data_IF_178135613277
#
_entry.id   IF_178135613277
#
_cell.length_a   1.000
_cell.length_b   1.000
_cell.length_c   1.000
_cell.angle_alpha   90.00
_cell.angle_beta   90.00
_cell.angle_gamma   90.00
#
_symmetry.space_group_name_H-M   'P 1'
#
loop_
_entity.id
_entity.type
_entity.pdbx_description
1 polymer ?
#
# COMPACT_ATOMS: atom_id res chain seq x y z
N UNK A 1 -9.55 -45.32 17.49
CA UNK A 1 -8.36 -45.99 17.22
C UNK A 1 -8.24 -46.23 15.79
N UNK A 2 -7.33 -45.55 15.33
CA UNK A 2 -7.16 -44.89 13.88
C UNK A 2 -6.54 -46.07 12.87
N UNK A 3 -7.49 -46.71 11.73
CA UNK A 3 -6.70 -47.60 10.94
C UNK A 3 -5.48 -47.67 10.24
N UNK A 4 -4.75 -48.35 10.66
CA UNK A 4 -3.32 -48.36 10.08
C UNK A 4 -3.24 -49.06 8.82
N UNK A 5 -4.26 -49.21 8.34
CA UNK A 5 -3.54 -50.05 7.07
C UNK A 5 -4.76 -49.20 5.47
N UNK A 6 -4.47 -47.82 5.93
CA UNK A 6 -4.61 -46.75 4.88
C UNK A 6 -3.43 -47.08 3.99
N UNK A 7 -3.60 -47.48 2.78
CA UNK A 7 -2.49 -47.59 1.88
C UNK A 7 -1.45 -46.10 1.83
N UNK A 8 -0.22 -46.26 1.96
CA UNK A 8 0.51 -45.05 2.04
C UNK A 8 1.50 -44.77 1.32
N UNK A 9 1.02 -45.51 -0.27
CA UNK A 9 1.64 -45.45 -1.67
C UNK A 9 3.01 -46.55 -1.36
N UNK A 10 3.92 -46.31 -2.67
CA UNK A 10 4.62 -47.57 -2.61
C UNK A 10 6.01 -47.43 -2.06
N UNK A 11 5.73 -48.28 -1.05
CA UNK A 11 7.49 -48.71 0.03
C UNK A 11 7.42 -49.58 -0.22
N UNK A 12 9.39 -50.33 0.21
CA UNK A 12 9.96 -51.32 0.70
C UNK A 12 10.14 -51.52 2.05
N UNK A 13 9.73 -52.41 2.25
CA UNK A 13 10.08 -53.13 3.84
C UNK A 13 11.65 -53.60 4.00
N UNK A 14 12.32 -52.87 4.78
CA UNK A 14 13.97 -52.89 4.66
C UNK A 14 14.60 -53.94 6.17
N UNK A 15 13.00 -53.62 7.21
CA UNK A 15 13.37 -54.45 8.30
C UNK A 15 11.92 -54.20 9.22
N UNK A 16 12.12 -55.12 10.23
CA UNK A 16 10.92 -55.01 11.25
C UNK A 16 9.80 -54.12 11.18
N UNK A 17 10.69 -52.87 11.40
CA UNK A 17 10.11 -51.53 11.62
C UNK A 17 10.61 -50.45 10.61
N UNK A 18 11.20 -50.86 9.88
CA UNK A 18 12.19 -50.08 8.70
C UNK A 18 11.41 -49.93 7.26
N UNK A 19 10.96 -48.66 6.99
CA UNK A 19 10.23 -49.00 5.75
C UNK A 19 11.17 -47.84 4.20
N UNK A 20 11.37 -48.03 3.14
CA UNK A 20 12.05 -47.48 2.44
C UNK A 20 10.51 -47.05 1.79
N UNK A 21 10.85 -45.97 1.17
CA UNK A 21 9.82 -45.12 -0.10
C UNK A 21 10.26 -45.73 -1.40
N UNK A 22 9.47 -46.77 -2.08
CA UNK A 22 10.13 -47.44 -3.26
C UNK A 22 9.63 -45.84 -4.39
N UNK A 23 11.15 -46.20 -5.65
CA UNK A 23 10.72 -45.08 -6.46
C UNK A 23 9.55 -44.88 -7.08
N UNK A 24 8.65 -44.13 -7.34
CA UNK A 24 7.38 -44.59 -7.56
C UNK A 24 7.88 -44.64 -9.49
N UNK A 25 7.41 -45.70 -9.84
CA UNK A 25 7.21 -46.13 -11.38
C UNK A 25 6.57 -44.93 -12.03
N UNK A 26 7.11 -43.53 -12.42
CA UNK A 26 6.15 -42.77 -13.54
C UNK A 26 6.70 -43.97 -14.57
N UNK A 27 4.45 -44.43 -14.71
CA UNK A 27 4.26 -44.52 -16.05
C UNK A 27 4.14 -43.29 -16.78
N UNK A 28 4.27 -43.62 -18.12
CA UNK A 28 4.62 -42.64 -19.11
C UNK A 28 2.95 -43.08 -19.09
N UNK A 29 2.40 -42.54 -18.76
CA UNK A 29 0.89 -41.95 -19.40
C UNK A 29 0.97 -41.16 -20.49
N UNK A 30 0.48 -41.12 -21.67
CA UNK A 30 0.31 -39.74 -22.29
C UNK A 30 -0.95 -39.30 -21.99
N UNK A 31 -0.20 -38.09 -21.41
CA UNK A 31 -1.84 -37.45 -20.78
C UNK A 31 -1.42 -36.23 -21.95
N UNK A 32 -2.98 -36.21 -22.24
CA UNK A 32 -3.44 -35.21 -23.62
C UNK A 32 -2.57 -34.01 -23.00
N UNK A 33 -2.34 -32.92 -24.13
CA UNK A 33 -2.05 -31.52 -24.09
C UNK A 33 -2.59 -30.76 -23.62
N UNK A 34 -3.21 -30.74 -22.89
CA UNK A 34 -4.25 -30.18 -22.36
C UNK A 34 -4.76 -28.65 -21.01
N UNK A 35 -4.22 -30.03 -20.27
CA UNK A 35 -5.05 -29.23 -18.76
C UNK A 35 -4.32 -30.00 -17.72
N UNK A 36 -2.87 -29.35 -16.95
CA UNK A 36 -2.36 -29.66 -16.37
C UNK A 36 -1.33 -29.02 -15.60
N UNK A 37 -1.75 -28.20 -14.62
CA UNK A 37 -0.22 -27.27 -13.44
C UNK A 37 0.56 -26.33 -14.11
N UNK A 38 0.12 -25.52 -13.24
CA UNK A 38 1.12 -24.08 -13.83
C UNK A 38 2.75 -24.27 -13.19
N UNK A 39 3.25 -25.52 -12.59
CA UNK A 39 4.42 -25.64 -12.27
C UNK A 39 4.96 -27.08 -12.99
N UNK A 40 4.60 -27.34 -14.09
CA UNK A 40 5.29 -28.84 -14.83
C UNK A 40 6.26 -28.10 -15.92
N UNK A 41 7.22 -28.37 -16.05
CA UNK A 41 8.33 -28.66 -16.82
C UNK A 41 9.41 -27.25 -17.06
N UNK A 42 9.90 -26.63 -16.11
CA UNK A 42 10.30 -25.57 -16.10
C UNK A 42 11.95 -25.62 -15.07
N UNK A 43 12.30 -26.88 -14.55
CA UNK A 43 13.70 -26.49 -13.39
C UNK A 43 14.39 -27.50 -13.15
N UNK A 44 14.38 -28.37 -14.77
CA UNK A 44 15.18 -29.66 -14.77
C UNK A 44 16.70 -29.14 -15.26
N UNK A 45 18.00 -29.54 -14.88
CA UNK A 45 19.13 -29.27 -15.96
C UNK A 45 18.92 -30.15 -17.03
N UNK A 46 18.11 -31.22 -17.65
CA UNK A 46 17.89 -31.94 -18.70
C UNK A 46 16.29 -31.88 -19.16
N UNK A 47 15.57 -31.29 -18.65
CA UNK A 47 13.78 -31.69 -19.05
C UNK A 47 12.94 -30.33 -19.78
N UNK A 48 13.86 -29.43 -20.67
CA UNK A 48 13.33 -28.85 -21.71
C UNK A 48 14.24 -28.77 -23.09
N UNK A 49 13.98 -28.38 -23.78
CA UNK A 49 14.73 -28.20 -25.40
C UNK A 49 16.23 -26.76 -24.60
N UNK A 50 17.08 -27.15 -25.32
CA UNK A 50 18.42 -26.25 -25.28
C UNK A 50 18.10 -25.00 -25.11
N UNK A 51 18.26 -23.87 -24.44
CA UNK A 51 17.91 -22.24 -24.63
C UNK A 51 18.59 -22.37 -26.28
N UNK A 52 17.53 -22.03 -27.09
CA UNK A 52 17.86 -21.46 -28.56
C UNK A 52 17.68 -22.27 -29.29
N UNK A 53 17.27 -23.55 -29.42
CA UNK A 53 17.63 -24.67 -30.06
C UNK A 53 16.22 -25.20 -31.22
N UNK A 54 14.89 -25.24 -30.10
CA UNK A 54 13.65 -25.42 -30.78
C UNK A 54 13.13 -24.10 -32.39
N UNK A 55 13.00 -24.95 -33.83
CA UNK A 55 12.73 -23.80 -34.32
C UNK A 55 11.48 -23.74 -34.51
N UNK A 56 10.57 -24.03 -33.75
CA UNK A 56 8.79 -23.84 -33.94
C UNK A 56 8.73 -22.48 -33.45
N UNK A 57 7.67 -21.90 -34.59
CA UNK A 57 6.52 -21.10 -34.08
C UNK A 57 6.09 -20.58 -32.63
N UNK A 58 5.99 -21.59 -32.06
CA UNK A 58 5.56 -21.03 -30.14
C UNK A 58 7.06 -20.88 -30.00
N UNK A 59 8.30 -20.90 -30.26
CA UNK A 59 9.08 -19.60 -29.68
C UNK A 59 8.55 -18.38 -28.92
N UNK A 60 8.01 -17.64 -29.15
CA UNK A 60 7.27 -16.37 -29.42
C UNK A 60 6.15 -16.57 -29.05
N UNK A 61 5.28 -17.69 -28.42
CA UNK A 61 3.69 -17.49 -27.35
C UNK A 61 4.27 -16.88 -26.44
N UNK A 62 3.78 -16.12 -26.02
CA UNK A 62 3.93 -15.03 -24.56
C UNK A 62 3.69 -16.16 -23.92
N UNK A 63 3.95 -17.63 -23.97
CA UNK A 63 3.06 -18.59 -22.75
C UNK A 63 4.75 -19.09 -22.79
N UNK A 64 5.64 -18.76 -23.11
CA UNK A 64 7.29 -19.18 -23.25
C UNK A 64 7.81 -18.24 -21.63
N UNK A 65 8.31 -19.63 -20.61
CA UNK A 65 8.89 -19.00 -19.22
C UNK A 65 9.61 -18.22 -19.44
N UNK A 66 10.39 -17.80 -20.25
CA UNK A 66 11.62 -17.10 -20.81
C UNK A 66 11.15 -15.49 -20.79
N UNK A 67 10.06 -15.24 -21.78
CA UNK A 67 9.65 -14.27 -21.73
C UNK A 67 8.60 -13.92 -20.79
N UNK A 68 7.97 -14.38 -19.85
CA UNK A 68 7.62 -14.15 -18.85
C UNK A 68 8.31 -13.30 -17.51
N UNK A 69 9.82 -13.99 -17.46
CA UNK A 69 10.54 -13.40 -16.54
C UNK A 69 11.55 -12.56 -17.43
N UNK A 70 11.57 -11.94 -18.37
CA UNK A 70 11.74 -10.69 -18.90
C UNK A 70 10.42 -9.40 -18.60
N UNK A 71 9.77 -9.82 -19.12
CA UNK A 71 7.93 -9.14 -18.89
C UNK A 71 8.20 -8.42 -17.51
N UNK A 72 7.66 -9.55 -16.88
CA UNK A 72 8.19 -9.13 -15.25
C UNK A 72 9.38 -8.57 -14.52
N UNK A 73 10.40 -9.19 -15.00
CA UNK A 73 11.76 -8.21 -14.68
C UNK A 73 11.14 -6.71 -15.04
N UNK A 74 10.80 -6.38 -16.09
CA UNK A 74 10.41 -4.85 -17.11
C UNK A 74 9.71 -3.82 -15.81
N UNK A 75 8.58 -4.94 -15.68
CA UNK A 75 7.87 -4.50 -14.78
C UNK A 75 8.73 -4.01 -12.91
N UNK A 76 9.61 -4.80 -12.84
CA UNK A 76 10.08 -4.71 -11.68
C UNK A 76 10.84 -3.77 -11.73
N UNK A 77 12.39 -3.36 -12.68
CA UNK A 77 12.64 -2.13 -13.02
C UNK A 77 11.49 -0.89 -12.86
N UNK A 78 10.84 -0.73 -12.84
CA UNK A 78 9.71 0.50 -13.75
C UNK A 78 9.21 0.48 -12.21
N UNK A 79 8.79 0.32 -11.10
CA UNK A 79 8.74 -0.03 -9.85
C UNK A 79 9.43 -0.06 -9.41
N UNK A 80 10.98 -0.07 -9.15
CA UNK A 80 11.88 0.09 -8.73
C UNK A 80 12.25 2.13 -9.04
N UNK A 81 11.88 2.41 -10.22
CA UNK A 81 12.10 3.70 -10.90
C UNK A 81 11.03 4.66 -10.65
N UNK A 82 9.89 4.32 -10.40
CA UNK A 82 8.50 4.80 -9.75
C UNK A 82 9.09 4.82 -7.99
N UNK A 83 9.55 3.87 -7.09
CA UNK A 83 9.76 3.96 -6.00
C UNK A 83 11.37 4.83 -5.90
N UNK A 84 11.64 5.28 -6.42
CA UNK A 84 12.76 6.12 -6.43
C UNK A 84 12.24 8.15 -6.96
N UNK A 85 11.11 8.09 -7.64
CA UNK A 85 10.46 9.44 -7.99
C UNK A 85 9.63 9.94 -6.49
N UNK A 86 9.44 8.77 -5.74
CA UNK A 86 8.56 8.84 -4.71
C UNK A 86 8.95 9.10 -3.32
N UNK A 87 10.46 8.38 -3.22
CA UNK A 87 11.24 8.19 -2.37
C UNK A 87 11.57 10.03 -1.89
N UNK A 88 11.98 10.86 -2.32
CA UNK A 88 11.94 12.43 -2.47
C UNK A 88 10.48 13.27 -1.46
N UNK A 89 9.84 12.64 -2.21
CA UNK A 89 7.94 12.77 -1.53
C UNK A 89 8.05 12.39 -0.24
N UNK A 90 8.67 11.44 -0.09
CA UNK A 90 8.17 10.75 1.43
C UNK A 90 9.24 11.47 2.16
N UNK A 91 10.19 11.49 1.83
CA UNK A 91 11.56 11.79 2.75
C UNK A 91 10.75 13.41 3.35
N UNK A 92 10.36 14.26 2.15
CA UNK A 92 9.83 15.44 2.83
C UNK A 92 8.49 15.82 2.74
N UNK A 93 7.74 14.80 3.59
CA UNK A 93 6.37 14.51 3.88
C UNK A 93 5.94 15.49 5.13
N UNK A 94 6.84 15.26 6.32
CA UNK A 94 6.65 15.74 7.31
C UNK A 94 6.83 17.51 7.20
N UNK A 95 7.61 17.92 6.33
CA UNK A 95 8.13 18.87 6.65
C UNK A 95 6.71 19.79 5.49
N UNK A 96 6.74 18.99 4.59
CA UNK A 96 5.16 20.14 3.19
C UNK A 96 4.48 19.60 4.23
N UNK A 97 3.81 18.96 5.43
CA UNK A 97 2.90 18.49 5.90
C UNK A 97 2.35 19.65 6.89
N UNK A 98 3.52 19.94 7.66
CA UNK A 98 3.28 21.51 8.36
C UNK A 98 3.31 22.26 7.77
N UNK A 99 4.36 22.78 6.76
CA UNK A 99 4.17 24.04 6.04
C UNK A 99 2.57 24.20 5.05
N UNK A 100 1.94 23.45 5.24
CA UNK A 100 0.78 23.34 4.95
C UNK A 100 -0.48 23.67 5.80
N UNK A 101 -0.30 23.12 6.94
CA UNK A 101 -1.03 23.21 8.01
C UNK A 101 -0.61 24.65 8.84
N UNK A 102 0.28 25.26 8.21
CA UNK A 102 0.80 26.39 8.93
C UNK A 102 0.55 27.51 7.94
N UNK A 103 0.54 27.62 7.16
CA UNK A 103 -0.37 27.81 5.60
C UNK A 103 -1.46 28.11 6.28
N UNK A 104 -2.74 27.38 6.38
CA UNK A 104 -3.66 26.89 6.96
C UNK A 104 -4.67 28.13 7.93
N UNK A 105 -3.51 28.04 9.00
CA UNK A 105 -3.45 28.71 10.32
C UNK A 105 -3.37 29.73 9.82
N UNK A 106 -2.55 30.71 8.82
CA UNK A 106 -1.96 31.52 8.74
C UNK A 106 -3.71 32.46 8.00
N UNK A 107 -3.87 31.82 6.87
CA UNK A 107 -5.01 31.82 6.35
C UNK A 107 -6.70 32.10 6.88
N UNK A 108 -6.80 31.55 8.26
CA UNK A 108 -7.41 31.33 8.77
C UNK A 108 -7.43 32.75 10.40
N UNK A 109 -6.74 32.93 10.78
CA UNK A 109 -5.68 33.89 11.43
C UNK A 109 -6.00 35.14 10.59
N UNK A 110 -6.43 35.52 9.26
CA UNK A 110 -5.85 37.17 8.52
C UNK A 110 -6.75 37.81 8.76
N UNK A 111 -8.05 37.93 9.47
CA UNK A 111 -8.79 38.77 9.46
C UNK A 111 -8.93 39.49 10.50
N UNK A 112 -8.75 38.98 11.26
CA UNK A 112 -9.06 39.72 12.94
C UNK A 112 -7.79 39.27 14.04
N UNK A 113 -7.39 40.54 14.84
CA UNK A 113 -6.79 40.47 15.87
C UNK A 113 -7.48 39.54 17.46
N UNK A 114 -7.20 38.42 16.83
CA UNK A 114 -7.80 37.31 17.81
C UNK A 114 -7.23 36.94 19.32
N UNK A 115 -7.98 37.07 19.97
CA UNK A 115 -7.49 36.62 21.69
C UNK A 115 -6.97 35.46 21.84
N UNK A 116 -6.01 35.16 22.57
CA UNK A 116 -4.86 34.30 22.87
C UNK A 116 -6.30 32.37 22.51
N UNK A 117 -7.09 32.65 23.29
CA UNK A 117 -8.58 31.48 23.08
C UNK A 117 -8.69 31.20 21.71
N UNK A 118 -9.33 32.46 21.00
CA UNK A 118 -9.62 32.55 20.20
C UNK A 118 -8.99 32.14 18.63
N UNK A 119 -7.61 32.53 19.32
CA UNK A 119 -6.49 31.52 17.94
C UNK A 119 -6.05 30.79 18.03
N UNK A 120 -6.28 29.58 18.70
CA UNK A 120 -6.37 28.26 19.55
C UNK A 120 -7.43 27.48 18.96
N UNK A 121 -8.47 28.07 19.25
CA UNK A 121 -10.00 27.48 18.44
C UNK A 121 -9.79 27.52 17.06
N UNK A 122 -9.78 28.72 16.22
CA UNK A 122 -9.09 29.13 14.72
C UNK A 122 -8.41 27.99 14.62
N UNK A 123 -6.66 27.64 14.90
CA UNK A 123 -5.88 26.83 14.70
C UNK A 123 -6.43 25.34 14.56
N UNK A 124 -7.08 24.94 15.45
CA UNK A 124 -7.71 23.77 16.16
C UNK A 124 -8.85 23.45 14.63
N UNK A 125 -10.09 24.39 14.19
CA UNK A 125 -10.42 24.38 13.59
C UNK A 125 -9.69 24.15 11.70
N UNK A 126 -9.07 25.18 11.86
CA UNK A 126 -8.08 25.14 10.36
C UNK A 126 -7.26 23.75 9.92
N UNK A 127 -7.01 22.91 11.04
CA UNK A 127 -6.59 21.69 11.28
C UNK A 127 -7.44 20.54 10.83
N UNK A 128 -8.50 20.74 11.24
CA UNK A 128 -10.15 19.71 11.20
C UNK A 128 -10.47 20.03 9.60
N UNK A 129 -10.21 21.12 9.17
CA UNK A 129 -10.92 21.52 7.90
C UNK A 129 -9.81 20.63 6.76
N UNK A 130 -8.55 20.82 7.52
CA UNK A 130 -7.41 20.46 6.68
C UNK A 130 -7.66 18.86 6.42
N UNK A 131 -7.59 18.48 7.45
CA UNK A 131 -7.99 16.82 7.31
C UNK A 131 -8.97 16.04 6.46
N UNK A 132 -9.88 16.78 6.90
CA UNK A 132 -11.48 16.93 5.83
C UNK A 132 -11.07 16.82 4.36
N UNK A 133 -10.40 17.51 4.03
CA UNK A 133 -10.09 17.79 3.17
C UNK A 133 -9.13 16.98 2.35
N UNK A 134 -8.20 16.36 3.39
CA UNK A 134 -7.56 15.30 3.17
C UNK A 134 -8.08 14.02 2.74
N UNK A 135 -9.03 13.94 3.67
CA UNK A 135 -10.02 12.57 3.43
C UNK A 135 -11.13 12.10 2.06
N UNK A 136 -11.24 13.50 2.03
CA UNK A 136 -11.80 13.95 0.60
C UNK A 136 -11.19 13.60 -0.69
N UNK A 137 -9.86 14.12 -0.71
CA UNK A 137 -8.66 13.49 -1.78
C UNK A 137 -8.72 12.24 -1.53
N UNK A 138 -8.62 11.71 -0.35
CA UNK A 138 -8.30 9.66 -0.57
C UNK A 138 -9.25 9.02 -0.82
N UNK A 139 -10.54 9.34 -0.46
CA UNK A 139 -11.67 8.94 -1.46
C UNK A 139 -11.59 9.35 -2.92
N UNK A 140 -11.44 10.11 -3.33
CA UNK A 140 -11.25 10.76 -4.63
C UNK A 140 -10.64 10.11 -5.48
N UNK A 141 -9.24 10.01 -5.06
CA UNK A 141 -7.96 8.84 -5.83
C UNK A 141 -8.35 7.73 -5.26
N UNK A 142 -9.12 7.08 -4.41
CA UNK A 142 -8.95 5.70 -4.24
C UNK A 142 -9.59 4.69 -5.45
N UNK A 143 -10.54 5.12 -6.01
CA UNK A 143 -10.92 3.86 -7.45
C UNK A 143 -9.69 3.94 -7.95
N UNK A 144 -8.85 4.67 -8.58
CA UNK A 144 -7.57 4.98 -9.29
C UNK A 144 -6.78 3.37 -8.95
N UNK A 145 -6.27 3.59 -7.41
CA UNK A 145 -5.28 2.78 -6.96
C UNK A 145 -5.94 1.49 -6.97
N UNK A 146 -6.81 1.21 -6.68
CA UNK A 146 -8.26 -0.12 -6.84
C UNK A 146 -8.14 -0.53 -8.40
N UNK A 147 -8.03 0.25 -9.48
CA UNK A 147 -8.11 -0.02 -10.77
C UNK A 147 -7.90 -1.80 -11.11
N UNK A 148 -7.07 -1.79 -10.92
CA UNK A 148 -6.48 -3.27 -10.69
C UNK A 148 -7.42 -4.52 -9.89
N UNK A 149 -8.44 -4.82 -11.02
CA UNK A 149 -9.24 -5.92 -10.09
C UNK A 149 -10.01 -5.48 -9.04
N UNK A 150 -9.88 -4.43 -8.60
CA UNK A 150 -10.71 -3.70 -7.23
C UNK A 150 -9.59 -3.98 -5.57
N UNK A 151 -8.32 -4.89 -6.21
CA UNK A 151 -7.67 -4.63 -5.24
C UNK A 151 -6.03 -3.90 -5.08
N UNK A 152 -5.92 -4.10 -3.54
CA UNK A 152 -4.76 -3.06 -3.12
C UNK A 152 -3.62 -3.44 -3.85
N UNK A 153 -2.90 -2.70 -4.69
CA UNK A 153 -1.36 -3.05 -5.16
C UNK A 153 0.10 -3.56 -4.33
N UNK A 154 -0.09 -3.45 -2.91
CA UNK A 154 1.00 -3.56 -1.68
C UNK A 154 0.73 -4.82 -1.18
N UNK A 155 -0.38 -5.59 -1.71
CA UNK A 155 -0.47 -6.94 -1.32
C UNK A 155 -0.51 -8.00 -2.56
N UNK A 156 -1.01 -7.28 -3.75
CA UNK A 156 -1.26 -8.46 -4.63
C UNK A 156 -0.41 -7.84 -6.34
N UNK A 157 0.73 -7.11 -5.78
CA UNK A 157 1.16 -6.27 -6.75
C UNK A 157 1.55 -7.22 -8.03
N UNK A 158 2.85 -8.37 -7.76
CA UNK A 158 2.92 -9.47 -8.54
C UNK A 158 1.74 -10.23 -9.28
N UNK A 159 1.03 -10.96 -8.35
CA UNK A 159 -0.16 -11.57 -9.15
C UNK A 159 -1.06 -10.46 -10.12
N UNK A 160 -1.18 -9.66 -9.39
CA UNK A 160 -2.29 -8.71 -10.53
C UNK A 160 -1.74 -8.12 -11.55
N UNK A 161 -0.64 -7.98 -11.89
CA UNK A 161 0.58 -7.23 -12.94
C UNK A 161 0.61 -8.63 -13.78
N UNK A 162 1.08 -9.81 -13.12
CA UNK A 162 0.86 -10.35 -14.23
C UNK A 162 -0.05 -11.08 -15.23
N UNK A 163 -1.01 -10.67 -14.31
CA UNK A 163 -2.31 -11.22 -14.49
C UNK A 163 -2.59 -9.80 -16.04
N UNK A 164 -2.79 -8.96 -15.20
CA UNK A 164 -3.12 -7.51 -16.38
C UNK A 164 -1.86 -8.11 -17.79
N UNK A 165 -0.51 -8.25 -17.47
CA UNK A 165 -0.30 -8.24 -18.59
C UNK A 165 -0.62 -9.87 -19.57
N UNK A 166 -0.77 -10.61 -18.55
CA UNK A 166 -1.01 -11.75 -19.69
C UNK A 166 -2.60 -11.53 -20.24
N UNK A 167 -3.64 -11.16 -20.03
CA UNK A 167 -4.36 -10.46 -20.28
C UNK A 167 -4.58 -9.61 -21.59
N UNK A 168 -3.70 -9.16 -21.44
CA UNK A 168 -2.92 -7.73 -22.55
C UNK A 168 -2.69 -8.35 -23.83
N UNK A 169 -1.77 -9.87 -23.40
CA UNK A 169 -1.26 -10.21 -24.33
C UNK A 169 -1.87 -11.40 -25.58
N UNK A 170 -2.86 -11.85 -24.95
CA UNK A 170 -4.43 -12.43 -25.47
C UNK A 170 -5.66 -11.27 -25.89
N UNK A 171 -5.20 -10.30 -26.24
CA UNK A 171 -6.03 -9.28 -27.31
C UNK A 171 -5.29 -9.43 -28.71
N UNK A 172 -5.72 -9.02 -29.72
CA UNK A 172 -5.71 -9.08 -31.07
C UNK A 172 -6.05 -7.37 -31.15
N UNK A 173 -4.91 -6.83 -31.53
CA UNK A 173 -3.28 -7.73 -31.60
C UNK A 173 -2.84 -7.66 -29.93
N UNK A 174 -2.09 -8.42 -29.65
CA UNK A 174 -1.58 -7.96 -28.53
C UNK A 174 -0.49 -7.29 -28.34
N UNK A 175 -0.78 -6.38 -26.99
CA UNK A 175 -0.13 -5.31 -26.63
C UNK A 175 0.22 -4.91 -24.75
N UNK A 176 1.31 -5.30 -24.87
CA UNK A 176 1.54 -4.76 -23.59
C UNK A 176 1.61 -3.96 -22.85
N UNK A 177 1.89 -2.87 -23.45
CA UNK A 177 2.48 -1.41 -23.02
C UNK A 177 1.07 -0.54 -22.53
N UNK A 178 -0.03 -1.12 -22.86
CA UNK A 178 -1.74 -1.07 -22.07
C UNK A 178 -1.41 -1.59 -20.86
N UNK A 179 -0.99 -2.88 -20.57
CA UNK A 179 -0.68 -3.36 -19.48
C UNK A 179 0.11 -2.58 -18.43
N UNK A 180 1.37 -2.35 -19.03
CA UNK A 180 2.62 -1.70 -18.03
C UNK A 180 1.81 -0.31 -17.56
N UNK A 181 1.29 0.53 -18.51
CA UNK A 181 0.45 1.67 -18.09
C UNK A 181 -0.67 1.78 -17.26
N UNK A 182 -1.12 0.66 -17.39
CA UNK A 182 -2.28 0.05 -16.31
C UNK A 182 -2.23 -0.21 -14.64
N UNK A 183 -0.69 -0.42 -15.02
CA UNK A 183 -0.13 -1.33 -13.57
C UNK A 183 0.69 0.29 -13.04
N UNK A 184 1.50 0.76 -13.36
CA UNK A 184 2.08 1.81 -13.27
C UNK A 184 1.31 3.12 -12.68
N UNK A 185 -0.03 3.21 -13.71
CA UNK A 185 -1.13 4.21 -13.25
C UNK A 185 -1.72 4.38 -11.91
N UNK A 186 -1.80 2.76 -11.47
CA UNK A 186 -2.47 2.47 -10.18
C UNK A 186 -1.26 2.08 -9.37
N UNK A 187 -0.21 1.82 -9.47
CA UNK A 187 1.10 2.05 -8.18
C UNK A 187 1.08 3.10 -8.39
N UNK A 188 1.23 4.13 -9.06
CA UNK A 188 1.44 5.66 -8.79
C UNK A 188 0.26 6.01 -8.01
N UNK A 189 -1.09 5.72 -8.03
CA UNK A 189 -2.34 6.04 -7.20
C UNK A 189 -2.36 5.38 -5.78
N UNK A 190 -1.85 3.97 -6.06
CA UNK A 190 -1.24 3.64 -4.59
C UNK A 190 -1.02 4.27 -3.72
N UNK A 191 0.76 4.83 -4.08
CA UNK A 191 1.81 5.42 -3.06
C UNK A 191 0.92 6.43 -3.14
N UNK A 192 0.72 7.43 -3.88
CA UNK A 192 -0.48 8.94 -3.74
C UNK A 192 -1.36 8.74 -2.58
N UNK A 193 -2.25 7.41 -2.26
CA UNK A 193 -2.95 6.86 -1.25
C UNK A 193 -2.36 7.01 0.16
N UNK A 194 -1.32 6.09 0.23
CA UNK A 194 -0.33 5.82 1.09
C UNK A 194 0.55 7.25 1.43
N UNK A 195 0.81 8.05 0.87
CA UNK A 195 1.23 9.45 0.69
C UNK A 195 0.07 10.33 1.80
N UNK A 196 -1.35 10.78 1.54
CA UNK A 196 -1.99 11.26 2.34
C UNK A 196 -2.74 10.52 3.38
N UNK A 197 -2.43 9.38 3.17
CA UNK A 197 -2.88 8.42 4.76
C UNK A 197 -2.14 8.71 5.11
N UNK A 198 -0.43 9.02 5.30
CA UNK A 198 0.74 9.66 6.19
C UNK A 198 0.35 10.90 6.42
N UNK A 199 -0.10 11.93 5.69
CA UNK A 199 -0.29 13.57 6.06
C UNK A 199 -1.15 13.51 7.12
N UNK A 200 -2.61 12.40 6.52
CA UNK A 200 -3.66 12.54 7.68
C UNK A 200 -2.82 12.36 9.17
N UNK A 201 -1.94 11.12 9.06
CA UNK A 201 -1.52 10.46 10.44
C UNK A 201 -0.54 11.94 11.23
N UNK A 202 -0.39 12.58 10.09
CA UNK A 202 0.77 13.34 10.93
C UNK A 202 -0.25 14.81 11.28
N UNK A 203 -1.36 14.81 11.14
CA UNK A 203 -2.14 16.13 11.00
C UNK A 203 -2.80 16.18 12.33
N UNK A 204 -3.31 14.70 12.29
CA UNK A 204 -3.84 13.87 13.52
C UNK A 204 -2.95 14.37 15.08
N UNK A 205 -1.65 13.92 14.93
CA UNK A 205 -0.47 13.89 15.80
C UNK A 205 -0.65 15.97 16.11
N UNK A 206 -0.33 16.53 14.99
CA UNK A 206 -0.62 17.77 15.40
C UNK A 206 -1.99 18.59 16.14
N UNK A 207 -3.44 17.90 15.63
CA UNK A 207 -4.45 18.66 16.46
C UNK A 207 -4.65 18.36 17.74
N UNK A 208 -3.77 17.16 18.16
CA UNK A 208 -3.59 16.39 19.51
C UNK A 208 -3.20 17.23 20.23
N UNK A 209 -1.95 17.86 19.86
CA UNK A 209 -1.52 18.68 20.38
C UNK A 209 -1.66 20.52 20.61
N UNK A 210 -2.52 20.76 19.25
CA UNK A 210 -3.50 21.99 19.52
C UNK A 210 -4.39 21.90 20.52
N UNK A 211 -5.10 20.72 20.67
CA UNK A 211 -6.18 20.53 21.36
C UNK A 211 -6.08 20.71 23.04
N UNK A 212 -4.23 19.92 23.38
CA UNK A 212 -4.04 20.37 24.72
C UNK A 212 -3.21 21.68 24.79
N UNK A 213 -2.71 22.27 23.73
CA UNK A 213 -2.74 23.65 23.89
C UNK A 213 -4.08 24.73 24.44
N UNK A 214 -5.18 24.42 23.70
CA UNK A 214 -6.71 24.98 23.88
C UNK A 214 -6.89 24.60 25.26
N UNK A 215 -6.90 23.32 25.80
CA UNK A 215 -7.45 23.54 27.26
C UNK A 215 -6.31 23.89 28.33
N UNK A 216 -5.08 24.15 27.88
CA UNK A 216 -4.00 24.70 28.75
C UNK A 216 -4.77 26.48 28.40
N UNK A 217 -4.67 26.82 27.59
CA UNK A 217 -5.17 28.29 27.19
C UNK A 217 -6.59 28.83 27.98
N UNK A 218 -7.66 27.59 28.32
CA UNK A 218 -9.13 28.27 28.50
C UNK A 218 -8.50 27.61 30.41
N UNK A 219 -7.79 26.82 30.63
CA UNK A 219 -7.56 27.23 32.03
C UNK A 219 -6.99 28.27 32.52
N UNK A 220 -5.91 28.86 31.77
CA UNK A 220 -5.06 29.92 32.33
C UNK A 220 -6.18 31.15 32.26
N UNK A 221 -6.90 31.39 31.26
CA UNK A 221 -7.73 32.34 31.54
C UNK A 221 -8.95 32.40 32.31
N UNK A 222 -9.75 31.04 33.27
CA UNK A 222 -10.64 30.70 34.16
C UNK A 222 -9.78 30.89 35.12
N UNK A 223 -8.59 30.90 35.52
CA UNK A 223 -7.63 31.32 36.79
C UNK A 223 -7.23 32.89 36.94
N UNK A 224 -6.90 33.63 35.76
CA UNK A 224 -7.03 35.06 35.41
C UNK A 224 -8.19 35.80 35.77
N UNK A 225 -9.64 35.50 35.58
CA UNK A 225 -10.54 35.45 36.03
C UNK A 225 -10.52 35.27 37.09
N UNK A 226 -10.86 34.21 37.85
CA UNK A 226 -10.89 33.88 39.25
C UNK A 226 -10.04 35.01 40.44
N UNK A 227 -8.55 35.55 39.65
CA UNK A 227 -7.72 36.07 40.78
C UNK A 227 -8.30 37.63 40.59
N UNK A 228 -9.05 38.18 39.11
CA UNK A 228 -9.17 39.50 39.30
C UNK A 228 -10.39 39.55 39.69
N UNK A 229 -11.43 38.64 40.03
CA UNK A 229 -12.39 38.49 40.92
C UNK A 229 -12.42 38.66 42.03
N UNK A 230 -11.37 37.96 42.86
CA UNK A 230 -11.18 37.74 43.66
C UNK A 230 -9.76 39.67 44.22
N UNK A 231 -9.64 39.90 43.70
CA UNK A 231 -8.87 40.96 44.09
C UNK A 231 -9.95 42.19 43.93
N UNK A 232 -11.04 42.39 42.96
CA UNK A 232 -11.89 43.56 43.10
C UNK A 232 -12.93 43.32 44.65
N UNK A 233 -13.06 41.76 45.27
CA UNK A 233 -13.41 41.36 45.91
C UNK A 233 -13.02 42.22 47.32
N UNK A 234 -11.51 41.86 47.79
CA UNK A 234 -10.68 42.18 48.59
C UNK A 234 -10.64 44.08 48.50
N UNK A 235 -10.36 44.54 47.32
CA UNK A 235 -10.88 46.35 46.95
C UNK A 235 -11.74 46.49 47.91
N UNK A 236 -13.12 45.68 47.49
CA UNK A 236 -13.96 46.54 48.27
C UNK A 236 -14.42 46.54 49.33
N UNK A 237 -13.92 45.88 49.93
CA UNK A 237 -13.60 45.31 51.82
C UNK A 237 -12.84 46.69 52.08
N UNK A 238 -12.37 46.87 51.64
CA UNK A 238 -11.01 47.49 52.15
C UNK A 238 -11.29 49.28 52.36
N UNK A 239 -12.26 49.72 51.63
CA UNK A 239 -13.34 50.68 51.16
C UNK A 239 -14.06 51.13 52.16
N UNK A 240 -14.84 50.04 53.32
CA UNK A 240 -15.62 50.49 54.25
C UNK A 240 -14.88 50.83 55.41
#
# INVERSE_FOLDING_TARGET
MSNANKYLGPHIKTGPNSYELAPIPVKAERLNPGIEGFFSGAWGLNEGPHRGTSSGPVKLSPLTPFIWDDLMHERSINSTYIDSEYAGLYNNLFASTIAELDYAKQVAGANHPLSPIEKTKVEQKAALKLIQNKSIEYEARKPSAYSLYGHNQFFLMKELSFRKIFESLHTSPPDASVAYTAIDTAYRSALDLKRISLQMNILAKQLEHLANKRDQSEIEAQIANSTSTVDEKFRSLKMK
#
